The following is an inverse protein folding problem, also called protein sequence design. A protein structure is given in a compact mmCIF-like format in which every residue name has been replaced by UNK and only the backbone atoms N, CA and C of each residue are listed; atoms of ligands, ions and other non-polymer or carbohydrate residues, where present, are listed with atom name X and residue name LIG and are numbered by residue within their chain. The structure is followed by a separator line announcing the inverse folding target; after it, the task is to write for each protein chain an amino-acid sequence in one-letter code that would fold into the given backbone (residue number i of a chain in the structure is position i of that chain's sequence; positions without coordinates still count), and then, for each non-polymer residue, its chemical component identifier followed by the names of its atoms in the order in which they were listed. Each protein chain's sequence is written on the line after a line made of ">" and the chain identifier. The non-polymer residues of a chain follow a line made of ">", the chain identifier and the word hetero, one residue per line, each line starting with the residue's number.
data_IF_705281329531
#
_entry.id   IF_705281329531
#
_cell.length_a   1.000
_cell.length_b   1.000
_cell.length_c   1.000
_cell.angle_alpha   90.00
_cell.angle_beta   90.00
_cell.angle_gamma   90.00
#
_symmetry.space_group_name_H-M   'P 1'
#
loop_
_entity.id
_entity.type
_entity.pdbx_description
1 polymer ?
#
# COMPACT_ATOMS: atom_id res chain seq x y z
N UNK A 1 -12.26 -18.88 -14.99
CA UNK A 1 -11.90 -18.74 -13.40
C UNK A 1 -10.94 -18.05 -13.23
N UNK A 2 -10.69 -16.58 -12.87
CA UNK A 2 -9.99 -16.09 -12.26
C UNK A 2 -9.42 -16.37 -11.06
N UNK A 3 -8.14 -17.27 -10.47
CA UNK A 3 -7.94 -17.78 -9.51
C UNK A 3 -7.91 -16.74 -8.30
N UNK A 4 -6.91 -15.73 -8.80
CA UNK A 4 -6.83 -14.87 -7.64
C UNK A 4 -8.16 -14.22 -7.36
N UNK A 5 -9.33 -13.96 -8.16
CA UNK A 5 -10.28 -13.41 -8.23
C UNK A 5 -10.98 -14.26 -6.80
N UNK A 6 -10.71 -15.57 -7.45
CA UNK A 6 -11.65 -16.33 -6.01
C UNK A 6 -11.20 -16.75 -5.06
N UNK A 7 -9.63 -16.60 -4.58
CA UNK A 7 -8.98 -16.36 -3.26
C UNK A 7 -9.41 -15.13 -2.90
N UNK A 8 -9.50 -14.24 -3.44
CA UNK A 8 -9.95 -12.96 -2.91
C UNK A 8 -11.06 -12.66 -2.17
N UNK A 9 -11.82 -13.63 -2.85
CA UNK A 9 -13.32 -13.49 -2.81
C UNK A 9 -13.43 -14.39 -1.03
N UNK A 10 -13.12 -15.58 -0.88
CA UNK A 10 -12.53 -16.57 -0.05
C UNK A 10 -12.22 -15.80 1.04
N UNK A 11 -11.23 -14.94 0.74
CA UNK A 11 -10.09 -14.49 1.92
C UNK A 11 -11.41 -13.10 2.53
N UNK A 12 -12.25 -12.36 1.54
CA UNK A 12 -13.45 -11.77 2.34
C UNK A 12 -14.45 -12.10 3.28
N UNK A 13 -14.82 -13.57 2.68
CA UNK A 13 -16.26 -14.38 3.08
C UNK A 13 -15.59 -14.69 4.24
N UNK A 14 -14.17 -15.26 4.30
CA UNK A 14 -13.99 -15.60 6.05
C UNK A 14 -13.61 -14.34 6.40
N UNK A 15 -13.39 -13.45 6.70
CA UNK A 15 -13.20 -11.80 7.54
C UNK A 15 -14.82 -11.77 7.67
N UNK A 16 -15.47 -11.41 6.74
CA UNK A 16 -17.14 -11.46 7.27
C UNK A 16 -17.68 -12.51 8.32
N UNK A 17 -17.29 -13.88 8.14
CA UNK A 17 -17.57 -14.73 9.05
C UNK A 17 -17.04 -14.39 10.47
N UNK A 18 -15.77 -14.19 10.52
CA UNK A 18 -15.06 -13.57 11.45
C UNK A 18 -15.67 -12.27 12.28
N UNK A 19 -15.69 -11.51 11.60
CA UNK A 19 -16.60 -9.81 12.14
C UNK A 19 -18.23 -10.57 12.42
N UNK A 20 -18.81 -11.44 12.04
CA UNK A 20 -20.62 -11.92 12.52
C UNK A 20 -19.97 -12.76 13.53
N UNK A 21 -19.15 -13.63 13.70
CA UNK A 21 -18.66 -14.54 14.92
C UNK A 21 -18.41 -13.45 16.36
N UNK A 22 -17.61 -12.31 16.39
CA UNK A 22 -17.10 -11.53 16.76
C UNK A 22 -18.31 -10.12 17.70
N UNK A 23 -19.53 -10.36 16.53
CA UNK A 23 -20.27 -9.19 17.00
C UNK A 23 -19.79 -7.92 17.01
N UNK A 24 -18.99 -7.91 15.52
CA UNK A 24 -18.19 -6.44 15.23
C UNK A 24 -19.40 -5.44 15.04
N UNK A 25 -19.51 -3.93 14.99
CA UNK A 25 -20.32 -2.81 14.79
C UNK A 25 -20.48 -3.00 13.39
N UNK A 26 -21.86 -2.93 12.66
CA UNK A 26 -21.97 -3.26 11.59
C UNK A 26 -21.31 -1.56 10.79
N UNK A 27 -20.87 -0.28 11.56
CA UNK A 27 -20.11 0.32 10.60
C UNK A 27 -18.77 0.35 10.52
N UNK A 28 -18.05 -0.99 11.18
CA UNK A 28 -16.73 -1.21 10.59
C UNK A 28 -16.51 -2.16 9.97
N UNK A 29 -17.91 -3.18 9.83
CA UNK A 29 -17.92 -4.07 8.87
C UNK A 29 -18.10 -3.75 7.62
N UNK A 30 -18.80 -2.23 7.14
CA UNK A 30 -18.88 -1.73 6.29
C UNK A 30 -17.89 -1.31 5.59
N UNK A 31 -17.01 -0.90 6.72
CA UNK A 31 -15.60 -0.15 6.17
C UNK A 31 -14.75 -0.90 5.53
N UNK A 32 -14.71 -2.01 6.20
CA UNK A 32 -13.66 -2.87 5.76
C UNK A 32 -13.96 -3.60 4.48
N UNK A 33 -15.23 -4.06 4.39
CA UNK A 33 -15.71 -4.58 3.22
C UNK A 33 -15.34 -3.39 2.05
N UNK A 34 -16.04 -2.52 1.75
CA UNK A 34 -15.59 -1.16 1.06
C UNK A 34 -14.00 -0.72 0.87
N UNK A 35 -12.54 -0.93 2.10
CA UNK A 35 -11.57 -1.73 1.74
C UNK A 35 -11.37 -2.41 0.51
N UNK A 36 -11.87 -3.80 1.37
CA UNK A 36 -11.30 -4.95 0.34
C UNK A 36 -11.77 -4.66 -1.64
N UNK A 37 -13.00 -3.62 -1.23
CA UNK A 37 -13.59 -3.66 -2.68
C UNK A 37 -12.79 -2.81 -3.30
N UNK A 38 -12.20 -1.61 -2.70
CA UNK A 38 -11.44 -0.58 -3.11
C UNK A 38 -9.80 -1.37 -3.31
N UNK A 39 -9.29 -2.06 -2.71
CA UNK A 39 -8.09 -2.68 -2.81
C UNK A 39 -7.94 -3.29 -4.28
N UNK A 40 -9.37 -4.18 -4.25
CA UNK A 40 -9.33 -4.75 -5.42
C UNK A 40 -9.86 -4.12 -6.78
N UNK A 41 -10.02 -3.06 -6.84
CA UNK A 41 -10.16 -2.00 -7.74
C UNK A 41 -8.72 -1.46 -8.28
N UNK A 42 -8.29 -0.84 -7.01
CA UNK A 42 -6.89 -0.25 -7.33
C UNK A 42 -5.48 -1.49 -7.64
N UNK A 43 -6.02 -2.75 -7.72
CA UNK A 43 -5.13 -3.63 -8.09
C UNK A 43 -3.84 -4.19 -6.86
N UNK A 44 -4.04 -3.33 -6.04
CA UNK A 44 -2.91 -3.61 -5.01
C UNK A 44 -3.14 -5.07 -4.13
N UNK A 45 -4.97 -5.55 -4.21
CA UNK A 45 -5.01 -6.78 -4.18
C UNK A 45 -4.40 -7.74 -4.97
N UNK A 46 -4.24 -7.39 -6.00
CA UNK A 46 -3.91 -8.22 -7.43
C UNK A 46 -2.34 -8.70 -7.36
N UNK A 47 -1.46 -7.89 -6.81
CA UNK A 47 -0.05 -8.17 -6.69
C UNK A 47 0.18 -8.15 -5.07
N UNK A 48 1.13 -8.98 -4.72
CA UNK A 48 1.58 -8.86 -3.56
C UNK A 48 3.00 -8.19 -3.02
N UNK A 49 3.31 -6.93 -3.25
CA UNK A 49 4.93 -6.64 -3.37
C UNK A 49 5.54 -7.20 -2.09
N UNK A 50 5.45 -7.68 -1.07
CA UNK A 50 5.85 -8.23 -0.05
C UNK A 50 6.71 -9.42 -0.23
N UNK A 51 5.62 -10.37 -0.93
CA UNK A 51 6.10 -11.52 -1.78
C UNK A 51 6.73 -11.54 -2.71
N UNK A 52 6.96 -10.61 -3.56
CA UNK A 52 7.63 -10.42 -4.71
C UNK A 52 8.81 -10.23 -4.16
N UNK A 53 8.78 -9.25 -3.01
CA UNK A 53 10.60 -8.51 -2.50
C UNK A 53 11.19 -9.86 -1.21
N UNK A 54 10.28 -11.29 -0.65
CA UNK A 54 10.59 -12.23 -0.33
C UNK A 54 11.52 -12.93 -1.66
N UNK A 55 10.74 -13.07 -2.24
CA UNK A 55 11.13 -13.93 -3.80
C UNK A 55 12.25 -13.95 -4.25
N UNK A 56 12.85 -12.46 -4.37
CA UNK A 56 14.12 -11.73 -5.01
C UNK A 56 15.35 -11.65 -4.21
N UNK A 57 16.45 -11.88 -4.93
CA UNK A 57 17.49 -11.65 -4.29
C UNK A 57 17.55 -10.05 -4.33
N UNK A 58 17.90 -9.65 -3.22
CA UNK A 58 18.10 -8.03 -2.90
C UNK A 58 18.61 -7.38 -4.13
N UNK A 59 19.79 -7.51 -4.36
CA UNK A 59 20.45 -6.85 -6.19
C UNK A 59 18.72 -6.86 -7.01
N UNK A 60 18.23 -7.56 -6.83
CA UNK A 60 17.17 -7.58 -8.28
C UNK A 60 16.16 -6.72 -7.64
N UNK A 61 15.64 -6.55 -6.28
CA UNK A 61 14.38 -5.86 -5.69
C UNK A 61 15.17 -4.93 -5.51
N UNK A 62 16.32 -4.51 -5.54
CA UNK A 62 16.37 -2.83 -5.65
C UNK A 62 16.63 -2.38 -6.73
N UNK A 63 16.78 -3.08 -8.17
CA UNK A 63 16.62 -2.57 -9.22
C UNK A 63 14.94 -2.55 -9.89
N UNK A 64 14.12 -3.68 -9.12
CA UNK A 64 13.06 -3.14 -9.44
C UNK A 64 12.51 -2.01 -8.69
N UNK A 65 12.49 -2.09 -7.57
CA UNK A 65 12.09 -0.86 -6.43
C UNK A 65 12.47 0.32 -7.40
N UNK A 66 13.51 0.68 -7.87
CA UNK A 66 14.39 1.90 -8.44
C UNK A 66 13.18 2.51 -9.57
N UNK A 67 13.23 0.95 -10.42
CA UNK A 67 12.44 1.11 -11.92
C UNK A 67 10.72 1.81 -11.59
N UNK A 68 10.27 1.03 -10.27
CA UNK A 68 8.98 1.41 -9.95
C UNK A 68 9.36 2.69 -9.50
N UNK A 69 9.84 3.14 -8.12
CA UNK A 69 9.46 4.42 -7.63
C UNK A 69 10.25 5.77 -7.86
N UNK A 70 11.40 5.62 -8.62
CA UNK A 70 12.50 6.52 -9.04
C UNK A 70 11.88 7.89 -9.51
N UNK A 71 10.87 7.54 -10.97
CA UNK A 71 10.64 8.26 -11.39
C UNK A 71 9.31 9.26 -10.46
N UNK A 72 8.42 8.47 -9.66
CA UNK A 72 7.41 9.13 -8.88
C UNK A 72 8.24 9.99 -8.02
N UNK A 73 9.90 9.49 -6.93
CA UNK A 73 10.12 10.09 -6.19
C UNK A 73 11.00 11.57 -6.62
N UNK A 74 10.98 11.24 -7.64
CA UNK A 74 11.64 12.72 -8.75
C UNK A 74 11.00 13.65 -8.72
N UNK A 75 9.61 13.53 -8.90
CA UNK A 75 8.33 14.48 -9.14
C UNK A 75 8.46 15.48 -7.83
N UNK A 76 8.80 14.96 -7.20
CA UNK A 76 8.33 15.52 -5.42
C UNK A 76 9.29 16.34 -5.87
N UNK A 77 9.17 17.96 -5.16
CA UNK A 77 9.67 19.40 -5.04
C UNK A 77 11.18 18.82 -4.35
N UNK A 78 10.35 18.20 -3.19
CA UNK A 78 11.49 17.96 -1.85
C UNK A 78 12.54 17.38 -2.13
N UNK A 79 12.84 16.35 -3.56
CA UNK A 79 13.88 15.50 -3.60
C UNK A 79 14.15 15.86 -5.02
N UNK A 80 13.87 17.18 -5.82
CA UNK A 80 14.41 17.38 -7.34
C UNK A 80 16.09 17.98 -7.05
N UNK A 81 16.97 17.97 -5.71
CA UNK A 81 18.29 18.42 -5.76
C UNK A 81 18.87 17.45 -4.95
N UNK A 82 18.54 16.60 -4.64
CA UNK A 82 18.74 15.77 -3.77
C UNK A 82 19.80 14.27 -4.70
N UNK A 83 21.23 14.12 -3.92
CA UNK A 83 21.78 13.02 -4.92
C UNK A 83 21.48 12.17 -5.02
N UNK A 84 21.56 11.47 -6.34
CA UNK A 84 21.20 10.39 -7.22
C UNK A 84 21.19 8.54 -5.71
N UNK A 85 22.62 8.86 -4.90
CA UNK A 85 22.52 7.86 -4.44
C UNK A 85 21.55 8.08 -2.65
N UNK A 86 21.18 9.28 -2.43
CA UNK A 86 20.17 9.83 -1.52
C UNK A 86 18.78 9.00 -1.97
N UNK A 87 18.41 9.43 -2.71
CA UNK A 87 17.08 9.08 -3.26
C UNK A 87 17.27 7.81 -3.94
N UNK A 88 18.11 7.04 -4.33
CA UNK A 88 18.37 5.19 -4.06
C UNK A 88 17.98 5.15 -2.77
N UNK A 89 18.42 5.45 -1.76
CA UNK A 89 18.46 4.69 -0.65
C UNK A 89 17.35 5.01 0.20
N UNK A 90 16.51 6.60 -0.39
CA UNK A 90 15.42 6.31 -0.30
C UNK A 90 13.94 4.97 -0.80
N UNK A 91 14.27 5.05 -2.14
CA UNK A 91 13.54 4.34 -2.44
C UNK A 91 13.68 2.72 -1.86
N UNK A 92 14.89 2.49 -1.97
CA UNK A 92 15.20 1.22 -0.83
C UNK A 92 14.19 1.05 0.71
N UNK A 93 13.63 2.22 0.85
CA UNK A 93 13.19 1.93 2.08
C UNK A 93 11.73 2.76 2.40
N UNK A 94 11.31 3.10 0.51
CA UNK A 94 10.02 3.13 1.00
C UNK A 94 8.86 2.14 0.53
N UNK A 95 7.68 2.12 1.37
CA UNK A 95 6.48 1.20 1.38
C UNK A 95 5.46 1.62 0.78
N UNK A 96 4.77 0.82 -0.05
CA UNK A 96 3.55 1.77 -0.52
C UNK A 96 2.36 1.07 0.54
N UNK A 97 1.30 2.39 0.86
CA UNK A 97 0.30 2.09 1.28
C UNK A 97 -0.99 2.57 0.90
N UNK A 98 -1.45 1.89 0.49
CA UNK A 98 -3.37 1.84 0.15
C UNK A 98 -4.50 2.24 1.25
N UNK A 99 -4.83 3.54 0.52
CA UNK A 99 -5.72 4.30 1.95
C UNK A 99 -7.04 3.85 0.97
N UNK A 100 -8.34 4.23 1.62
CA UNK A 100 -9.70 4.11 1.13
C UNK A 100 -9.86 5.53 1.39
N UNK A 101 -10.46 6.10 0.11
CA UNK A 101 -11.19 7.56 0.44
C UNK A 101 -12.09 7.87 1.74
N UNK A 102 -11.62 8.88 2.44
CA UNK A 102 -12.00 8.81 3.67
C UNK A 102 -11.52 8.58 5.15
N UNK A 103 -10.11 7.93 4.29
CA UNK A 103 -9.80 7.46 5.24
C UNK A 103 -8.87 8.59 6.01
N UNK A 104 -8.03 8.63 7.12
CA UNK A 104 -7.41 9.58 7.88
C UNK A 104 -6.41 8.78 7.98
N UNK A 105 -5.28 9.37 7.54
CA UNK A 105 -3.84 8.89 7.21
C UNK A 105 -3.42 9.21 8.75
N UNK A 106 -3.60 10.69 9.19
CA UNK A 106 -2.70 11.16 10.23
C UNK A 106 -4.23 12.22 11.25
N UNK A 107 -4.53 12.12 12.58
CA UNK A 107 -4.95 12.93 13.21
C UNK A 107 -4.17 14.12 13.89
N UNK A 108 -4.54 15.38 13.88
CA UNK A 108 -4.50 16.66 14.80
C UNK A 108 -4.27 15.53 15.64
N UNK A 109 -2.92 15.97 17.08
CA UNK A 109 -2.70 15.53 18.21
C UNK A 109 -1.81 13.77 18.14
N UNK A 110 -1.72 13.07 17.47
CA UNK A 110 -1.19 11.80 16.99
C UNK A 110 0.17 12.45 17.12
N UNK A 111 1.22 11.29 17.74
CA UNK A 111 2.54 11.55 18.12
C UNK A 111 3.45 10.95 16.53
N UNK A 112 3.50 11.89 15.91
CA UNK A 112 4.08 11.65 15.02
C UNK A 112 5.47 11.03 14.86
N UNK A 113 5.82 9.02 15.54
CA UNK A 113 6.57 8.52 15.10
C UNK A 113 7.53 8.62 14.07
N UNK A 114 8.59 9.52 14.34
CA UNK A 114 9.70 10.38 13.39
C UNK A 114 10.28 10.04 12.31
N UNK A 115 9.41 9.07 11.75
CA UNK A 115 10.04 8.00 10.41
C UNK A 115 9.48 7.78 9.34
N UNK A 116 7.90 8.64 9.13
CA UNK A 116 7.01 8.37 7.87
C UNK A 116 7.16 9.92 7.09
N UNK A 117 7.54 9.84 6.29
CA UNK A 117 7.90 11.03 4.58
C UNK A 117 6.13 10.70 3.98
N UNK A 118 4.91 11.07 4.54
CA UNK A 118 3.88 10.22 3.39
C UNK A 118 4.50 11.28 2.28
N UNK A 119 4.72 10.28 1.26
CA UNK A 119 4.77 10.59 -0.63
C UNK A 119 3.31 9.90 -0.80
N UNK A 120 1.99 11.22 -1.19
CA UNK A 120 1.40 11.19 -1.67
C UNK A 120 1.97 10.83 -3.31
N UNK A 121 1.70 9.66 -3.59
CA UNK A 121 1.75 9.25 -4.86
C UNK A 121 0.48 9.36 -5.42
N UNK A 122 -0.09 10.54 -5.62
CA UNK A 122 -1.35 10.52 -6.50
C UNK A 122 -1.29 10.12 -8.05
N UNK A 123 -1.26 8.55 -8.06
CA UNK A 123 -1.44 7.93 -9.72
C UNK A 123 -2.13 8.58 -10.63
N UNK A 124 -1.58 9.53 -12.00
CA UNK A 124 -2.43 10.25 -12.40
C UNK A 124 -2.65 8.66 -13.51
N UNK A 125 -3.91 8.64 -13.29
CA UNK A 125 -4.53 7.83 -14.31
C UNK A 125 -4.20 8.45 -15.70
#
# INVERSE_FOLDING_TARGET
>A
MNLVRTMYEEKLDGCKRYMNFRKVHPLLVRKIVHWYEYSWKEGSAKVDESTIAESLPSRLHGQLAVHIHMDTLKKVALFQDCEATLLYELVLKLQLQLFSPGDYVCRKGDIGKVSYFYIFLLNPK
#
